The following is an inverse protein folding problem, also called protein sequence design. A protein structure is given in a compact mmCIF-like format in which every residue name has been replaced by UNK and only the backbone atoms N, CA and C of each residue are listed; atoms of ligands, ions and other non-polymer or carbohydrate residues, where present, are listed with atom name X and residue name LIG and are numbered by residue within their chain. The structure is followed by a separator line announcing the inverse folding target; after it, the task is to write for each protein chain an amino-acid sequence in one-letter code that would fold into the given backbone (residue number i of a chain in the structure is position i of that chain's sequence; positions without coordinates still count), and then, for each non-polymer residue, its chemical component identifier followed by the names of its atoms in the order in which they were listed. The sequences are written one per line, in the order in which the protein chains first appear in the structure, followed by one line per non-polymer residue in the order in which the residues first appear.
data_IF_028907768318
#
_entry.id   IF_028907768318
#
_cell.length_a   1.000
_cell.length_b   1.000
_cell.length_c   1.000
_cell.angle_alpha   90.00
_cell.angle_beta   90.00
_cell.angle_gamma   90.00
#
_symmetry.space_group_name_H-M   'P 1'
#
loop_
_entity.id
_entity.type
_entity.pdbx_description
1 polymer ?
#
# COMPACT_ATOMS: atom_id res chain seq x y z
N UNK A 1 -15.52 -12.88 20.82
CA UNK A 1 -13.45 -12.71 21.20
C UNK A 1 -13.83 -11.31 19.71
N UNK A 2 -14.04 -9.77 20.65
CA UNK A 2 -14.11 -8.55 20.18
C UNK A 2 -12.68 -8.62 18.78
N UNK A 3 -12.41 -8.52 17.72
CA UNK A 3 -11.28 -8.94 17.37
C UNK A 3 -10.73 -7.20 16.81
N UNK A 4 -9.76 -6.29 17.67
CA UNK A 4 -9.83 -5.24 17.85
C UNK A 4 -9.53 -4.46 16.32
N UNK A 5 -10.91 -3.85 16.26
CA UNK A 5 -10.74 -2.76 14.73
C UNK A 5 -9.42 -1.59 15.18
N UNK A 6 -8.57 -1.94 14.76
CA UNK A 6 -7.17 -0.86 14.60
C UNK A 6 -7.27 -0.36 13.51
N UNK A 7 -7.59 1.08 13.69
CA UNK A 7 -8.08 2.19 12.71
C UNK A 7 -6.51 2.05 11.49
N UNK A 8 -6.96 2.31 10.42
CA UNK A 8 -5.72 2.32 8.97
C UNK A 8 -4.62 3.16 9.75
N UNK A 9 -4.53 3.95 10.46
CA UNK A 9 -3.62 5.22 11.01
C UNK A 9 -3.08 4.38 11.11
N UNK A 10 -3.58 3.30 12.39
CA UNK A 10 -2.50 2.76 13.86
C UNK A 10 -1.47 1.72 12.59
N UNK A 11 -2.16 1.32 11.82
CA UNK A 11 -1.50 -0.06 11.02
C UNK A 11 0.00 0.87 10.43
N UNK A 12 -0.57 1.99 9.68
CA UNK A 12 0.58 2.64 9.31
C UNK A 12 1.70 3.03 9.99
N UNK A 13 1.25 3.95 11.39
CA UNK A 13 2.15 4.31 12.34
C UNK A 13 3.29 2.97 12.83
N UNK A 14 2.27 1.65 12.77
CA UNK A 14 3.33 0.82 13.55
C UNK A 14 4.18 0.11 12.54
N UNK A 15 4.71 -0.14 11.44
CA UNK A 15 5.77 -0.38 10.71
C UNK A 15 4.71 -1.81 10.11
N UNK A 16 3.59 -2.50 10.74
CA UNK A 16 3.05 -2.93 9.92
C UNK A 16 3.16 -2.92 8.82
N UNK A 17 3.91 -3.75 8.23
CA UNK A 17 4.11 -3.89 6.55
C UNK A 17 2.55 -3.69 5.80
N UNK A 18 2.39 -3.16 5.60
CA UNK A 18 0.93 -2.76 4.49
C UNK A 18 1.74 -3.22 3.12
N UNK A 19 1.38 -4.14 2.86
CA UNK A 19 1.76 -4.75 1.66
C UNK A 19 0.47 -4.98 0.85
N UNK A 20 0.83 -5.29 -0.77
CA UNK A 20 -0.02 -5.28 -1.79
C UNK A 20 -1.56 -5.52 -1.47
N UNK A 21 -1.13 -7.50 -0.64
CA UNK A 21 -1.79 -8.09 -0.01
C UNK A 21 -3.22 -7.38 0.88
N UNK A 22 -2.73 -6.36 1.44
CA UNK A 22 -3.40 -6.16 2.16
C UNK A 22 -4.44 -4.41 1.81
N UNK A 23 -3.53 -3.87 0.61
CA UNK A 23 -4.46 -2.73 0.08
C UNK A 23 -5.69 -3.68 -0.62
N UNK A 24 -5.19 -4.84 -1.51
CA UNK A 24 -6.50 -5.74 -2.07
C UNK A 24 -7.21 -5.92 -1.16
N UNK A 25 -7.18 -6.68 0.03
CA UNK A 25 -8.14 -7.18 0.80
C UNK A 25 -9.05 -6.15 1.64
N UNK A 26 -8.50 -4.59 1.91
CA UNK A 26 -8.97 -2.85 1.62
C UNK A 26 -10.04 -2.89 0.92
N UNK A 27 -9.21 -2.89 -0.54
CA UNK A 27 -10.36 -2.03 -1.32
C UNK A 27 -11.34 -3.17 -1.47
N UNK A 28 -11.66 -4.65 -1.48
CA UNK A 28 -12.65 -5.71 -1.41
C UNK A 28 -13.45 -5.38 -0.40
N UNK A 29 -13.12 -5.23 0.59
CA UNK A 29 -14.36 -4.90 1.73
C UNK A 29 -14.73 -3.79 1.77
N UNK A 30 -14.39 -2.58 1.07
CA UNK A 30 -14.59 -1.14 1.00
C UNK A 30 -16.11 -1.71 -0.43
N UNK A 31 -15.79 -2.51 -1.49
CA UNK A 31 -16.61 -2.39 -2.18
C UNK A 31 -18.09 -3.33 -1.80
N UNK A 32 -17.63 -4.74 -1.08
CA UNK A 32 -18.76 -5.22 -0.13
C UNK A 32 -19.32 -4.27 0.62
N UNK A 33 -19.00 -3.59 1.60
CA UNK A 33 -20.03 -2.63 2.29
C UNK A 33 -20.59 -1.27 1.41
N UNK A 34 -19.77 -0.85 0.22
CA UNK A 34 -20.98 0.24 -0.59
C UNK A 34 -20.28 -0.11 -1.62
N UNK A 35 -21.83 -1.08 -2.15
CA UNK A 35 -21.58 -1.32 -3.49
C UNK A 35 -21.53 -0.70 -5.12
N UNK A 36 -21.96 0.40 -4.32
CA UNK A 36 -21.89 1.12 -5.51
C UNK A 36 -20.27 2.01 -5.56
N UNK A 37 -19.60 1.90 -5.41
CA UNK A 37 -18.08 2.03 -5.49
C UNK A 37 -17.12 0.62 -5.61
N UNK A 38 -16.44 0.73 -7.07
CA UNK A 38 -15.57 -0.50 -7.07
C UNK A 38 -13.97 -0.18 -6.32
N UNK A 39 -13.29 -1.75 -6.59
CA UNK A 39 -12.52 -1.81 -5.88
C UNK A 39 -11.36 -1.01 -6.65
N UNK A 40 -11.25 -0.58 -7.66
CA UNK A 40 -10.34 -0.12 -8.35
C UNK A 40 -9.92 1.48 -8.07
N UNK A 41 -11.22 1.92 -7.85
CA UNK A 41 -11.18 3.32 -6.90
C UNK A 41 -10.29 3.14 -5.81
N UNK A 42 -9.99 2.14 -4.98
CA UNK A 42 -9.71 2.15 -3.99
C UNK A 42 -7.90 1.97 -4.03
N UNK A 43 -7.90 0.76 -4.57
CA UNK A 43 -6.43 0.08 -5.40
C UNK A 43 -5.99 -0.11 -6.52
N UNK A 44 -5.66 -0.01 -7.63
CA UNK A 44 -4.69 -0.84 -8.76
C UNK A 44 -3.57 -1.16 -8.35
N UNK A 45 -3.06 -2.27 -8.40
CA UNK A 45 -2.25 -2.52 -8.28
C UNK A 45 -1.04 -2.64 -9.07
N UNK A 46 0.30 -2.75 -9.09
CA UNK A 46 1.57 -2.50 -10.30
C UNK A 46 1.54 -3.43 -10.96
N UNK A 47 1.42 -2.98 -12.63
CA UNK A 47 1.49 -4.00 -13.45
C UNK A 47 2.77 -4.00 -14.28
N UNK A 48 3.61 -5.27 -14.68
CA UNK A 48 4.27 -5.01 -15.66
C UNK A 48 4.05 -6.09 -16.72
N UNK A 49 3.87 -5.59 -17.93
CA UNK A 49 3.20 -6.57 -19.07
C UNK A 49 4.10 -5.92 -20.06
N UNK A 50 5.01 -7.08 -21.11
CA UNK A 50 6.27 -6.51 -21.60
C UNK A 50 6.76 -4.56 -21.08
N UNK A 51 6.74 -3.70 -22.13
CA UNK A 51 7.50 -2.58 -22.00
C UNK A 51 6.10 -1.41 -21.44
N UNK A 52 4.94 -2.26 -20.66
CA UNK A 52 4.11 -1.34 -20.51
C UNK A 52 3.97 -1.77 -19.06
N UNK A 53 4.48 -0.40 -17.98
CA UNK A 53 4.12 0.11 -16.47
C UNK A 53 3.28 0.51 -16.42
N UNK A 54 2.19 -0.12 -15.16
CA UNK A 54 1.22 0.44 -14.86
C UNK A 54 1.54 0.98 -13.30
N UNK A 55 1.75 1.77 -12.64
CA UNK A 55 2.17 2.03 -11.15
C UNK A 55 0.99 1.40 -10.18
N UNK A 56 1.31 1.46 -9.24
CA UNK A 56 0.25 1.69 -8.14
C UNK A 56 -0.97 2.98 -7.72
N UNK A 57 -1.98 2.85 -7.73
CA UNK A 57 -2.81 3.59 -7.61
C UNK A 57 -4.15 3.62 -6.95
N UNK A 58 -4.67 4.75 -6.63
CA UNK A 58 -5.72 5.02 -5.88
C UNK A 58 -6.05 5.25 -4.47
N UNK A 59 -7.19 5.09 -4.13
CA UNK A 59 -7.07 6.08 -2.98
C UNK A 59 -6.74 5.75 -1.61
N UNK A 60 -6.19 4.45 -1.97
CA UNK A 60 -5.52 3.73 -0.31
C UNK A 60 -4.66 3.90 -0.18
N UNK A 61 -3.53 3.99 -1.45
CA UNK A 61 -2.38 4.58 -1.89
C UNK A 61 -1.92 5.33 -1.56
N UNK A 62 -2.72 6.19 -2.45
CA UNK A 62 -2.56 7.80 -2.02
C UNK A 62 -2.54 8.27 -0.52
N UNK A 63 -3.57 7.78 0.18
CA UNK A 63 -3.36 8.22 1.48
C UNK A 63 -2.42 7.64 2.31
N UNK A 64 -1.61 6.31 1.82
CA UNK A 64 -0.51 5.73 2.38
C UNK A 64 0.33 6.64 2.29
N UNK A 65 0.97 6.77 1.37
CA UNK A 65 1.71 7.67 0.58
C UNK A 65 2.11 9.20 1.01
N UNK A 66 0.68 9.69 1.34
CA UNK A 66 0.34 11.14 2.12
C UNK A 66 1.40 11.21 3.58
N UNK A 67 0.52 9.86 4.40
CA UNK A 67 0.72 9.67 5.64
C UNK A 67 2.30 9.38 5.93
N UNK A 68 3.23 8.25 4.98
CA UNK A 68 4.30 7.67 5.06
C UNK A 68 4.93 9.27 4.63
N UNK A 69 4.97 10.36 4.11
CA UNK A 69 5.81 11.35 3.31
C UNK A 69 5.61 12.44 4.92
N UNK A 70 4.43 12.28 5.44
CA UNK A 70 4.57 13.34 6.65
C UNK A 70 5.16 12.82 8.23
N UNK A 71 4.85 11.24 8.52
CA UNK A 71 6.21 10.54 9.39
C UNK A 71 7.53 11.16 9.03
N UNK A 72 7.60 11.18 7.81
CA UNK A 72 9.06 11.22 7.25
C UNK A 72 9.41 12.82 7.61
N UNK A 73 8.90 13.77 7.60
CA UNK A 73 9.13 14.94 7.84
C UNK A 73 9.26 15.23 9.09
N UNK A 74 8.46 14.48 10.32
CA UNK A 74 8.51 14.77 11.40
C UNK A 74 9.78 14.18 12.27
N UNK A 75 10.00 13.09 11.43
CA UNK A 75 11.64 12.13 11.83
C UNK A 75 12.59 12.41 11.40
N UNK A 76 12.88 13.65 10.99
CA UNK A 76 13.79 14.76 10.62
C UNK A 76 14.70 13.83 9.56
N UNK A 77 14.34 12.60 8.98
CA UNK A 77 15.51 12.31 7.85
C UNK A 77 15.19 12.57 6.65
N UNK A 78 16.02 13.66 6.58
CA UNK A 78 16.25 14.05 5.02
C UNK A 78 16.12 12.78 4.01
N UNK A 79 15.93 12.41 3.09
CA UNK A 79 15.65 11.60 1.99
C UNK A 79 16.59 13.01 1.32
N UNK A 80 18.02 12.55 0.64
CA UNK A 80 18.51 13.38 -0.36
C UNK A 80 17.29 13.43 -1.18
N UNK A 81 17.21 13.98 -1.98
CA UNK A 81 16.46 14.85 -3.35
C UNK A 81 17.67 13.50 -4.18
N UNK A 82 16.84 12.68 -4.50
CA UNK A 82 17.03 11.70 -5.79
C UNK A 82 16.05 12.52 -6.36
N UNK A 83 16.50 12.97 -7.69
CA UNK A 83 15.29 13.37 -8.38
C UNK A 83 14.42 12.31 -9.04
N UNK A 84 12.99 12.39 -9.40
CA UNK A 84 12.60 11.28 -9.99
C UNK A 84 12.13 9.85 -9.13
N UNK A 85 10.65 9.71 -8.59
CA UNK A 85 10.04 8.37 -8.94
C UNK A 85 10.86 6.99 -8.39
N UNK A 86 11.18 7.09 -6.99
CA UNK A 86 11.71 5.87 -6.80
C UNK A 86 10.39 5.37 -6.36
N UNK A 87 9.62 4.60 -7.36
CA UNK A 87 8.69 3.93 -7.33
C UNK A 87 9.21 2.84 -6.25
N UNK A 88 8.00 3.00 -4.91
CA UNK A 88 8.26 2.02 -4.09
C UNK A 88 7.76 0.48 -4.56
N UNK A 89 8.64 -0.54 -4.70
CA UNK A 89 8.26 -1.65 -5.45
C UNK A 89 7.53 -2.41 -4.24
N UNK A 90 6.39 -2.45 -4.23
CA UNK A 90 5.84 -3.47 -2.89
C UNK A 90 5.36 -4.84 -3.03
N UNK A 91 6.50 -5.37 -4.64
CA UNK A 91 6.35 -6.77 -4.85
C UNK A 91 7.83 -7.31 -3.81
N UNK A 92 8.56 -6.35 -3.56
CA UNK A 92 9.60 -6.80 -2.95
C UNK A 92 10.05 -7.15 -1.98
N UNK A 93 8.31 -7.15 -1.10
CA UNK A 93 8.34 -7.77 0.10
C UNK A 93 7.89 -9.11 0.24
N UNK A 94 7.55 -9.98 -0.96
CA UNK A 94 7.06 -11.31 -0.72
C UNK A 94 8.35 -12.25 -1.84
N UNK A 95 9.31 -12.10 -0.74
CA UNK A 95 10.39 -13.24 -0.91
C UNK A 95 11.03 -13.76 0.47
N UNK A 96 9.94 -14.27 1.24
CA UNK A 96 10.65 -15.06 2.15
C UNK A 96 9.21 -16.25 2.56
N UNK A 97 9.67 -17.48 1.72
CA UNK A 97 8.57 -18.66 2.03
C UNK A 97 8.13 -19.08 0.99
N UNK A 98 8.37 -19.99 0.32
CA UNK A 98 8.13 -22.00 -0.19
C UNK A 98 9.66 -22.40 -1.08
N UNK A 99 10.10 -22.90 0.37
CA UNK A 99 11.07 -23.81 0.09
C UNK A 99 10.40 -25.24 -0.32
N UNK A 100 9.91 -25.79 -1.41
CA UNK A 100 9.64 -27.25 -1.58
C UNK A 100 10.47 -28.18 -1.08
N UNK A 101 10.00 -29.00 -0.21
CA UNK A 101 10.85 -29.66 0.41
C UNK A 101 11.57 -30.97 -0.67
#
# INVERSE_FOLDING_TARGET
MTSSSSSIVDQIQNDENLNRTRFIELAKGIEELFPSKTEELYFIPYCKEGNIISPNRGKLYDKFCNIKKDITKISGTKREHSDGNKEFNLNDLNDEGMKHN
#
